data_IF_834994549940
#
_entry.id   IF_834994549940
#
_cell.length_a   1.000
_cell.length_b   1.000
_cell.length_c   1.000
_cell.angle_alpha   90.00
_cell.angle_beta   90.00
_cell.angle_gamma   90.00
#
_symmetry.space_group_name_H-M   'P 1'
#
loop_
_entity.id
_entity.type
_entity.pdbx_description
1 polymer ?
#
# COMPACT_ATOMS: atom_id res chain seq x y z
N UNK A 1 -17.90 -1.44 7.63
CA UNK A 1 -18.80 -1.92 6.61
C UNK A 1 -18.75 -3.46 6.27
N UNK A 2 -17.44 -4.63 6.19
CA UNK A 2 -17.51 -6.20 5.94
C UNK A 2 -18.10 -6.51 7.10
N UNK A 3 -17.49 -6.28 8.72
CA UNK A 3 -18.53 -7.45 9.53
C UNK A 3 -19.65 -6.51 9.97
N UNK A 4 -20.04 -5.26 9.71
CA UNK A 4 -21.31 -4.89 9.76
C UNK A 4 -22.59 -5.67 8.61
N UNK A 5 -22.23 -6.21 7.69
CA UNK A 5 -22.41 -6.56 6.80
C UNK A 5 -22.60 -8.06 6.82
N UNK A 6 -22.09 -8.65 7.79
CA UNK A 6 -22.17 -9.89 8.36
C UNK A 6 -21.38 -10.86 7.83
N UNK A 7 -19.87 -10.26 7.17
CA UNK A 7 -19.45 -10.93 7.08
C UNK A 7 -17.92 -11.22 7.49
N UNK A 8 -16.82 -12.09 7.90
CA UNK A 8 -15.74 -12.21 8.73
C UNK A 8 -14.41 -11.41 7.54
N UNK A 9 -13.30 -10.89 8.38
CA UNK A 9 -12.06 -10.04 8.20
C UNK A 9 -11.22 -10.80 8.25
N UNK A 10 -10.15 -10.89 7.29
CA UNK A 10 -8.65 -11.90 7.29
C UNK A 10 -7.63 -10.14 7.30
N UNK A 11 -7.00 -10.14 8.26
CA UNK A 11 -6.41 -8.52 8.00
C UNK A 11 -4.86 -9.44 7.67
N UNK A 12 -4.49 -8.68 6.69
CA UNK A 12 -2.75 -8.94 6.42
C UNK A 12 -1.87 -7.65 6.28
N UNK A 13 -1.02 -7.24 7.07
CA UNK A 13 0.00 -5.92 6.74
C UNK A 13 1.12 -6.00 7.07
N UNK A 14 1.83 -5.61 7.24
CA UNK A 14 3.50 -5.18 7.36
C UNK A 14 4.06 -4.08 8.32
N UNK A 15 4.90 -4.05 9.73
CA UNK A 15 5.51 -3.16 10.33
C UNK A 15 6.65 -3.11 9.81
N UNK A 16 7.69 -1.89 9.60
CA UNK A 16 8.89 -2.36 9.53
C UNK A 16 9.48 -2.27 8.34
N UNK A 17 10.73 -2.89 8.44
CA UNK A 17 11.70 -3.65 7.52
C UNK A 17 12.27 -4.93 8.03
N UNK A 18 12.06 -5.46 8.68
CA UNK A 18 12.86 -6.72 9.38
C UNK A 18 13.45 -7.74 7.93
N UNK A 19 14.55 -7.30 8.20
CA UNK A 19 16.01 -7.83 7.86
C UNK A 19 16.13 -9.34 7.77
N UNK A 20 16.24 -10.48 9.04
CA UNK A 20 16.77 -11.31 9.74
C UNK A 20 15.34 -12.24 9.79
N UNK A 21 14.02 -12.20 9.27
CA UNK A 21 12.95 -13.00 9.23
C UNK A 21 12.31 -12.37 10.83
N UNK A 22 11.83 -13.39 12.04
CA UNK A 22 10.84 -12.82 12.61
C UNK A 22 11.42 -12.14 13.98
N UNK A 23 11.39 -10.32 14.34
CA UNK A 23 11.76 -9.66 15.16
C UNK A 23 10.39 -9.11 16.23
N UNK A 24 10.05 -9.34 17.58
CA UNK A 24 9.37 -8.95 18.05
C UNK A 24 8.55 -7.71 18.00
N UNK A 25 9.74 -6.81 17.96
CA UNK A 25 9.25 -5.44 17.39
C UNK A 25 8.43 -4.75 16.19
N UNK A 26 8.39 -5.77 15.39
CA UNK A 26 7.83 -5.83 14.42
C UNK A 26 6.55 -6.94 14.13
N UNK A 27 6.36 -7.00 15.37
CA UNK A 27 5.37 -8.57 14.98
C UNK A 27 4.05 -7.48 14.93
N UNK A 28 2.96 -7.93 14.83
CA UNK A 28 1.18 -7.33 14.43
C UNK A 28 0.87 -7.36 15.77
N UNK A 29 1.45 -8.62 17.00
CA UNK A 29 1.00 -8.76 17.65
C UNK A 29 0.38 -7.19 18.50
N UNK A 30 1.14 -6.29 18.54
CA UNK A 30 1.01 -4.99 19.55
C UNK A 30 0.29 -4.22 19.28
N UNK A 31 -0.73 -4.47 17.77
CA UNK A 31 -1.50 -3.79 17.36
C UNK A 31 -3.25 -4.52 17.71
N UNK A 32 -3.23 -5.76 18.36
CA UNK A 32 -4.27 -6.68 18.64
C UNK A 32 -5.15 -5.75 19.15
N UNK A 33 -5.40 -4.78 20.78
CA UNK A 33 -5.61 -4.90 21.61
C UNK A 33 -6.84 -2.99 20.87
N UNK A 34 -5.67 -2.54 20.37
CA UNK A 34 -5.84 -1.42 19.78
C UNK A 34 -7.23 -1.62 18.00
N UNK A 35 -6.93 -2.71 17.38
CA UNK A 35 -7.85 -3.37 16.49
C UNK A 35 -9.13 -3.94 16.81
N UNK A 36 -8.87 -4.39 18.70
CA UNK A 36 -10.04 -4.86 18.72
C UNK A 36 -11.06 -3.68 19.01
N UNK A 37 -10.52 -2.90 19.71
CA UNK A 37 -11.10 -1.43 20.67
C UNK A 37 -11.99 -0.88 19.41
N UNK A 38 -11.26 -0.73 18.07
CA UNK A 38 -11.74 -0.40 16.90
C UNK A 38 -12.78 -0.85 15.93
N UNK A 39 -12.36 -2.01 16.20
CA UNK A 39 -13.65 -2.94 15.09
C UNK A 39 -14.62 -3.49 16.46
N UNK A 40 -14.33 -3.22 17.46
CA UNK A 40 -15.57 -3.77 18.68
C UNK A 40 -15.76 -4.73 18.80
N UNK A 41 -15.02 -5.57 17.96
CA UNK A 41 -14.86 -7.10 18.12
C UNK A 41 -13.35 -7.95 18.65
N UNK A 42 -13.38 -9.04 19.05
CA UNK A 42 -12.02 -9.61 19.69
C UNK A 42 -11.84 -10.03 18.20
N UNK A 43 -10.26 -9.26 18.46
CA UNK A 43 -9.20 -9.80 17.12
C UNK A 43 -8.39 -10.89 17.06
N UNK A 44 -8.66 -11.93 16.55
CA UNK A 44 -7.68 -13.21 16.50
C UNK A 44 -6.07 -12.91 15.94
N UNK A 45 -5.16 -13.70 16.47
CA UNK A 45 -4.44 -13.34 16.15
C UNK A 45 -3.79 -14.81 15.17
N UNK A 46 -3.10 -15.19 14.33
CA UNK A 46 -2.20 -16.21 13.80
C UNK A 46 -0.71 -15.51 13.93
N UNK A 47 0.26 -16.34 14.42
CA UNK A 47 1.50 -16.41 14.42
C UNK A 47 2.80 -16.59 13.31
N UNK A 48 1.82 -16.82 12.60
CA UNK A 48 2.46 -16.50 10.99
C UNK A 48 1.24 -16.32 10.09
N UNK A 49 1.60 -16.12 8.68
CA UNK A 49 0.83 -15.88 7.17
C UNK A 49 0.16 -17.04 6.60
N UNK A 50 0.79 -18.48 6.63
CA UNK A 50 0.71 -19.43 5.20
C UNK A 50 0.83 -20.78 6.37
N UNK A 51 0.60 -20.73 7.03
CA UNK A 51 1.26 -22.17 7.76
C UNK A 51 0.27 -22.61 8.31
N UNK A 52 0.08 -23.72 9.29
CA UNK A 52 -1.73 -24.25 9.74
C UNK A 52 -2.00 -23.91 10.79
N UNK A 53 -1.78 -22.73 11.69
CA UNK A 53 -2.29 -22.09 12.33
C UNK A 53 -3.23 -21.15 11.74
N UNK A 54 -2.23 -20.34 10.72
CA UNK A 54 -3.12 -19.40 9.91
C UNK A 54 -4.38 -19.65 8.84
N UNK A 55 -4.39 -21.04 8.33
CA UNK A 55 -5.00 -22.30 7.59
C UNK A 55 -6.48 -22.55 8.70
N UNK A 56 -6.06 -22.80 9.85
CA UNK A 56 -7.13 -23.55 10.86
C UNK A 56 -8.29 -22.00 11.33
N UNK A 57 -7.16 -20.97 11.72
CA UNK A 57 -7.76 -20.04 11.89
C UNK A 57 -9.03 -19.11 11.06
N UNK A 58 -8.21 -19.28 9.62
CA UNK A 58 -9.08 -18.48 8.75
C UNK A 58 -10.47 -19.42 8.24
N UNK A 59 -9.98 -21.02 8.56
CA UNK A 59 -11.32 -21.61 8.16
C UNK A 59 -12.43 -21.79 9.37
N UNK A 60 -12.08 -21.73 10.48
CA UNK A 60 -12.72 -21.29 11.69
C UNK A 60 -13.65 -20.24 11.74
N UNK A 61 -13.64 -18.57 10.91
CA UNK A 61 -13.80 -17.50 11.13
C UNK A 61 -15.63 -17.57 11.21
N UNK A 62 -16.11 -17.41 11.78
CA UNK A 62 -17.62 -16.75 11.83
C UNK A 62 -18.05 -15.22 11.21
N UNK A 63 -19.33 -15.29 10.87
CA UNK A 63 -19.60 -13.82 10.58
C UNK A 63 -19.04 -12.58 11.85
N UNK A 64 -18.74 -11.59 11.36
CA UNK A 64 -18.31 -10.72 12.49
C UNK A 64 -17.12 -10.66 12.97
N UNK A 65 -16.31 -11.73 13.25
CA UNK A 65 -15.20 -12.35 13.73
C UNK A 65 -13.87 -11.64 12.39
N UNK A 66 -12.77 -11.68 13.05
CA UNK A 66 -11.50 -10.63 12.11
C UNK A 66 -10.73 -11.66 12.98
N UNK A 67 -9.76 -11.88 12.00
CA UNK A 67 -8.17 -12.50 11.90
C UNK A 67 -7.13 -12.07 11.85
N UNK A 68 -6.06 -11.32 12.50
CA UNK A 68 -4.92 -10.68 12.19
C UNK A 68 -3.72 -11.57 11.69
N UNK A 69 -3.24 -11.98 10.90
CA UNK A 69 -1.88 -12.30 10.39
C UNK A 69 -1.05 -11.89 10.47
N UNK A 70 0.48 -12.49 11.13
CA UNK A 70 1.52 -11.94 11.22
C UNK A 70 2.14 -11.26 10.35
N UNK A 71 2.96 -10.27 10.68
CA UNK A 71 3.60 -9.20 9.56
C UNK A 71 4.34 -9.71 8.00
N UNK A 72 3.44 -9.99 6.73
CA UNK A 72 3.82 -10.67 5.73
C UNK A 72 5.54 -10.33 5.65
N UNK A 73 6.28 -9.46 6.11
CA UNK A 73 7.32 -9.45 5.73
C UNK A 73 8.64 -10.10 6.42
N UNK A 74 7.83 -10.49 7.17
CA UNK A 74 8.68 -11.70 7.62
C UNK A 74 8.81 -12.49 6.77
N UNK A 75 8.29 -12.78 5.38
CA UNK A 75 8.39 -13.43 4.50
C UNK A 75 9.71 -12.99 3.60
N UNK A 76 10.79 -13.27 2.94
CA UNK A 76 11.74 -12.59 1.64
C UNK A 76 10.54 -13.09 0.80
N UNK A 77 9.55 -13.52 0.55
CA UNK A 77 8.77 -14.33 -0.78
C UNK A 77 7.28 -12.57 -1.04
N UNK A 78 7.49 -11.83 0.45
CA UNK A 78 6.62 -10.95 0.04
C UNK A 78 7.22 -9.66 -0.56
N UNK A 79 8.37 -9.39 -0.53
CA UNK A 79 8.70 -8.32 -1.00
C UNK A 79 9.33 -8.71 -2.49
N UNK A 80 9.63 -10.21 -2.58
CA UNK A 80 10.25 -10.54 -4.26
C UNK A 80 8.94 -10.76 -5.09
N UNK A 81 7.63 -10.52 -4.62
CA UNK A 81 6.37 -10.83 -5.08
C UNK A 81 6.23 -12.06 -5.56
N UNK A 82 6.84 -13.49 -5.08
CA UNK A 82 6.57 -14.77 -4.95
C UNK A 82 5.23 -15.03 -4.96
N UNK A 83 5.29 -15.84 -6.32
CA UNK A 83 3.60 -16.79 -6.77
C UNK A 83 2.82 -17.57 -5.84
N UNK A 84 3.81 -18.56 -5.05
CA UNK A 84 3.90 -19.71 -4.51
C UNK A 84 3.50 -19.30 -2.96
N UNK A 85 3.74 -17.81 -2.28
CA UNK A 85 3.57 -17.72 -1.29
C UNK A 85 1.88 -16.59 -1.90
N UNK A 86 2.09 -15.93 -2.34
CA UNK A 86 0.71 -15.38 -2.91
C UNK A 86 -0.61 -16.10 -2.98
N UNK A 87 -0.05 -17.14 -3.73
CA UNK A 87 -1.26 -18.62 -3.42
C UNK A 87 -1.75 -19.01 -2.44
N UNK A 88 -0.60 -19.59 -1.57
CA UNK A 88 -0.88 -19.77 -0.25
C UNK A 88 -1.54 -18.87 0.81
N UNK A 89 -1.43 -17.44 0.85
CA UNK A 89 -2.01 -16.65 1.28
C UNK A 89 -3.30 -16.02 0.46
N UNK A 90 -3.73 -16.03 -1.03
CA UNK A 90 -4.78 -15.88 -1.45
C UNK A 90 -6.07 -17.14 -1.04
N UNK A 91 -5.72 -18.32 -0.45
CA UNK A 91 -5.99 -19.36 -0.18
C UNK A 91 -6.84 -19.26 0.93
N UNK A 92 -6.54 -18.67 1.48
CA UNK A 92 -7.12 -17.81 3.22
C UNK A 92 -8.91 -17.59 3.07
N UNK A 93 -8.96 -16.64 2.02
CA UNK A 93 -10.23 -16.20 2.09
C UNK A 93 -10.76 -16.54 0.33
N UNK A 94 -12.52 -15.79 0.70
CA UNK A 94 -12.81 -16.05 -0.97
C UNK A 94 -12.73 -14.88 -1.54
N UNK A 95 -12.69 -13.06 -0.99
CA UNK A 95 -12.77 -12.34 -1.78
C UNK A 95 -11.41 -11.84 -1.00
N UNK A 96 -11.23 -10.74 -2.19
CA UNK A 96 -9.17 -9.89 -1.83
C UNK A 96 -10.06 -8.79 -2.12
N UNK A 97 -9.55 -7.51 -0.94
CA UNK A 97 -9.80 -6.18 -0.96
C UNK A 97 -8.41 -5.85 -0.90
N UNK A 98 -7.48 -4.85 -1.57
CA UNK A 98 -6.65 -4.26 -1.68
C UNK A 98 -6.60 -2.83 -1.18
N UNK A 99 -6.54 -2.47 0.22
CA UNK A 99 -6.68 -1.12 0.60
C UNK A 99 -5.28 -0.50 0.77
N UNK A 100 -3.85 -0.71 0.68
CA UNK A 100 -2.87 -0.37 0.51
C UNK A 100 -2.27 0.45 -0.28
N UNK A 101 -2.68 1.81 -0.35
CA UNK A 101 -2.19 2.60 -1.06
C UNK A 101 -0.97 2.77 -1.08
N UNK A 102 0.00 2.73 0.22
CA UNK A 102 1.47 3.48 0.60
C UNK A 102 2.46 2.44 -0.58
N UNK A 103 1.66 1.17 -0.63
CA UNK A 103 3.08 -0.01 -1.23
C UNK A 103 1.99 -0.01 -2.62
N UNK A 104 1.39 0.49 -3.39
CA UNK A 104 0.74 0.47 -4.22
C UNK A 104 1.84 0.20 -6.05
N UNK A 105 2.80 1.07 -5.44
CA UNK A 105 4.18 1.26 -6.55
C UNK A 105 4.88 -0.09 -6.49
N UNK A 106 4.41 -0.79 -6.22
CA UNK A 106 5.19 -2.41 -5.85
C UNK A 106 4.40 -3.45 -5.94
N UNK A 107 5.13 -3.88 -6.86
CA UNK A 107 4.99 -5.58 -6.89
C UNK A 107 4.98 -6.68 -6.02
N UNK A 108 4.44 -6.57 -4.68
CA UNK A 108 4.53 -7.06 -3.39
C UNK A 108 3.57 -8.67 -3.88
N UNK A 109 3.59 -9.77 -2.73
CA UNK A 109 3.32 -10.87 -3.29
C UNK A 109 1.75 -10.61 -2.35
N UNK A 110 1.37 -10.00 -1.48
CA UNK A 110 0.22 -9.72 -0.52
C UNK A 110 -0.66 -8.35 -1.18
N UNK A 111 0.00 -7.54 -1.81
CA UNK A 111 -0.74 -6.29 -2.37
C UNK A 111 -1.02 -6.60 -3.88
N UNK A 112 -0.21 -7.27 -4.65
CA UNK A 112 -0.74 -7.77 -6.20
C UNK A 112 -0.54 -8.43 -7.10
N UNK A 113 0.37 -9.59 -6.20
CA UNK A 113 0.39 -10.98 -6.79
C UNK A 113 -0.60 -12.29 -6.57
N UNK A 114 -0.96 -11.88 -5.20
CA UNK A 114 -2.76 -12.68 -4.72
C UNK A 114 -3.36 -11.86 -5.49
N UNK A 115 -3.84 -11.23 -5.86
CA UNK A 115 -4.75 -10.52 -6.96
C UNK A 115 -5.55 -11.52 -7.69
N UNK A 116 -3.97 -12.15 -8.16
CA UNK A 116 -4.42 -13.25 -9.80
C UNK A 116 -5.18 -14.21 -9.31
N UNK A 117 -5.02 -14.40 -8.24
CA UNK A 117 -5.88 -15.67 -7.33
C UNK A 117 -7.47 -15.38 -7.27
N UNK A 118 -7.94 -14.18 -7.74
CA UNK A 118 -9.22 -14.29 -7.86
C UNK A 118 -9.54 -13.75 -8.82
N UNK A 119 -10.99 -14.19 -9.07
CA UNK A 119 -11.84 -13.90 -10.35
C UNK A 119 -11.69 -12.03 -9.81
N UNK A 120 -12.70 -11.88 -11.32
CA UNK A 120 -12.55 -10.08 -11.21
C UNK A 120 -14.16 -9.64 -10.34
N UNK A 121 -14.80 -10.79 -10.16
CA UNK A 121 -15.94 -10.34 -9.12
C UNK A 121 -15.55 -10.33 -7.77
N UNK A 122 -14.87 -10.90 -7.40
CA UNK A 122 -13.76 -11.35 -6.18
C UNK A 122 -12.42 -10.66 -5.55
N UNK A 123 -12.13 -9.59 -6.52
CA UNK A 123 -10.97 -8.48 -6.34
C UNK A 123 -11.60 -7.57 -6.17
N UNK A 124 -11.46 -6.29 -5.47
CA UNK A 124 -11.56 -4.84 -5.19
C UNK A 124 -10.66 -4.02 -4.55
N UNK A 125 -11.11 -2.71 -4.46
CA UNK A 125 -10.01 -1.80 -3.90
C UNK A 125 -10.78 -1.79 -2.46
N UNK A 126 -10.15 -1.23 -1.44
CA UNK A 126 -10.89 -0.69 -0.72
C UNK A 126 -11.36 0.31 -0.32
N UNK A 127 -11.77 1.91 0.68
CA UNK A 127 -12.46 2.98 0.34
C UNK A 127 -11.00 3.80 0.12
N UNK A 128 -10.08 3.50 0.71
CA UNK A 128 -8.81 4.09 0.84
C UNK A 128 -8.20 4.23 -0.65
N UNK A 129 -7.79 3.10 -1.15
CA UNK A 129 -7.17 2.93 -2.71
C UNK A 129 -8.51 3.11 -3.95
N UNK A 130 -9.49 3.02 -3.39
CA UNK A 130 -10.69 3.71 -4.44
C UNK A 130 -10.85 5.45 -4.17
N UNK A 131 -10.53 5.82 -3.24
CA UNK A 131 -10.34 7.13 -2.92
C UNK A 131 -9.38 7.86 -3.46
N UNK A 132 -8.16 7.37 -3.22
CA UNK A 132 -6.73 7.50 -3.88
C UNK A 132 -6.86 7.42 -5.58
N UNK A 133 -7.84 6.30 -6.03
CA UNK A 133 -7.24 6.30 -7.40
C UNK A 133 -8.31 7.32 -8.67
N UNK A 134 -9.64 7.79 -7.72
CA UNK A 134 -10.58 8.33 -8.35
C UNK A 134 -9.62 9.92 -7.94
N UNK A 135 -8.97 10.38 -7.19
CA UNK A 135 -8.33 11.46 -6.88
C UNK A 135 -7.60 11.60 -8.22
N UNK A 136 -6.33 10.52 -8.08
CA UNK A 136 -5.38 10.87 -9.11
C UNK A 136 -6.55 10.83 -10.74
N UNK A 137 -7.08 10.02 -10.47
CA UNK A 137 -8.34 10.55 -12.41
C UNK A 137 -8.24 11.90 -12.50
N UNK A 138 -9.00 11.98 -11.77
CA UNK A 138 -9.55 13.44 -11.16
C UNK A 138 -8.16 15.00 -11.48
N UNK A 139 -7.23 14.68 -10.88
CA UNK A 139 -6.21 15.27 -11.27
C UNK A 139 -5.40 14.98 -12.70
N UNK A 140 -5.24 14.19 -13.34
CA UNK A 140 -4.80 13.65 -14.55
C UNK A 140 -5.50 13.95 -15.46
N UNK A 141 -6.90 13.38 -15.21
CA UNK A 141 -8.24 13.72 -16.82
C UNK A 141 -9.28 14.57 -17.08
N UNK A 142 -9.16 15.53 -15.17
CA UNK A 142 -10.44 16.33 -15.62
C UNK A 142 -10.06 17.28 -14.12
N UNK A 143 -8.75 17.40 -13.91
CA UNK A 143 -8.53 18.65 -13.33
C UNK A 143 -9.48 20.20 -13.26
N UNK A 144 -9.95 20.39 -12.49
CA UNK A 144 -10.57 21.88 -12.62
C UNK A 144 -8.82 22.57 -12.94
N UNK A 145 -9.79 23.88 -13.50
CA UNK A 145 -8.79 25.20 -14.17
C UNK A 145 -9.58 26.11 -13.20
N UNK A 146 -7.89 26.96 -13.15
CA UNK A 146 -6.22 27.07 -13.34
C UNK A 146 -6.27 25.54 -12.36
N UNK A 147 -5.38 25.16 -12.77
CA UNK A 147 -4.73 23.77 -12.18
C UNK A 147 -2.88 24.34 -11.80
N UNK A 148 -2.79 23.95 -10.77
CA UNK A 148 -1.29 24.66 -10.43
C UNK A 148 -1.30 23.32 -9.81
N UNK A 149 0.19 22.95 -10.40
CA UNK A 149 1.18 21.72 -10.06
C UNK A 149 2.10 21.93 -8.91
N UNK A 150 2.09 21.25 -7.64
CA UNK A 150 3.48 21.61 -6.32
C UNK A 150 4.56 20.58 -6.79
N UNK A 151 5.47 20.97 -7.14
CA UNK A 151 6.61 19.20 -7.46
C UNK A 151 7.82 19.67 -6.46
N UNK A 152 7.87 19.01 -6.32
CA UNK A 152 9.40 18.95 -4.82
C UNK A 152 10.31 17.71 -4.85
N UNK A 153 11.54 18.04 -4.56
CA UNK A 153 12.39 16.52 -4.01
C UNK A 153 13.77 16.51 -3.75
N UNK A 154 14.64 16.18 -3.70
CA UNK A 154 15.95 15.92 -3.57
C UNK A 154 16.98 16.43 -5.19
N UNK A 155 16.16 15.51 -6.08
CA UNK A 155 16.66 15.22 -7.30
C UNK A 155 15.50 15.40 -8.67
N UNK A 156 15.84 16.12 -9.98
CA UNK A 156 14.99 16.24 -11.10
C UNK A 156 15.01 14.72 -11.56
N UNK A 157 16.30 14.60 -11.40
CA UNK A 157 15.65 13.38 -12.40
C UNK A 157 14.77 11.95 -11.88
N UNK A 158 14.64 12.15 -10.52
CA UNK A 158 13.83 11.15 -9.98
C UNK A 158 12.39 11.34 -10.68
N UNK A 159 11.90 12.72 -11.26
CA UNK A 159 10.43 13.08 -11.29
C UNK A 159 11.01 14.16 -12.39
N UNK A 160 11.56 13.76 -13.80
CA UNK A 160 11.76 14.24 -14.96
C UNK A 160 10.52 14.28 -15.70
N UNK A 161 9.96 12.80 -15.43
CA UNK A 161 9.04 11.77 -16.03
C UNK A 161 7.50 12.79 -15.83
N UNK A 162 7.41 13.21 -14.80
CA UNK A 162 6.61 14.20 -14.06
C UNK A 162 6.04 14.83 -14.24
N UNK A 163 7.05 15.68 -14.42
CA UNK A 163 7.50 17.08 -14.68
C UNK A 163 6.67 17.30 -16.24
N UNK A 164 7.59 16.35 -16.93
CA UNK A 164 7.33 16.38 -19.08
C UNK A 164 5.82 15.75 -18.90
N UNK A 165 4.96 15.47 -17.98
CA UNK A 165 3.85 15.26 -18.29
C UNK A 165 2.69 15.84 -17.45
N UNK A 166 3.05 16.52 -17.11
CA UNK A 166 2.37 18.70 -15.97
C UNK A 166 2.33 19.14 -16.98
N UNK A 167 3.52 19.79 -17.86
CA UNK A 167 4.01 20.77 -18.74
C UNK A 167 2.82 20.88 -19.60
N UNK A 168 2.08 19.75 -20.09
CA UNK A 168 1.08 19.53 -20.82
C UNK A 168 -0.49 19.51 -20.47
N UNK A 169 -0.58 19.44 -18.86
CA UNK A 169 -1.66 19.39 -18.42
C UNK A 169 -1.70 20.30 -17.35
N UNK A 170 -1.14 20.85 -16.68
CA UNK A 170 -1.11 22.17 -15.27
C UNK A 170 -0.70 23.46 -16.27
N UNK A 171 -1.80 24.29 -15.60
CA UNK A 171 -1.23 25.81 -15.92
C UNK A 171 -0.43 26.31 -15.29
N UNK A 172 -0.17 25.67 -13.95
CA UNK A 172 1.26 26.56 -13.34
C UNK A 172 1.64 25.32 -13.17
N UNK A 173 3.22 25.14 -12.96
CA UNK A 173 4.29 24.62 -12.23
C UNK A 173 4.78 25.32 -11.23
N UNK A 174 5.14 24.75 -9.72
CA UNK A 174 6.45 25.22 -8.82
C UNK A 174 6.99 24.12 -8.55
N UNK A 175 7.68 24.75 -8.75
CA UNK A 175 9.31 23.33 -8.36
C UNK A 175 9.79 23.94 -6.97
N UNK A 176 9.96 23.06 -5.96
CA UNK A 176 10.38 23.24 -4.77
C UNK A 176 11.48 22.14 -4.25
N UNK A 177 12.27 22.53 -3.45
CA UNK A 177 13.01 21.82 -2.47
C UNK A 177 14.24 21.69 -3.22
N UNK A 178 15.21 20.77 -3.34
CA UNK A 178 16.43 20.63 -3.54
C UNK A 178 16.15 20.66 -5.25
N UNK A 179 15.69 20.08 -6.25
CA UNK A 179 15.42 20.07 -7.28
C UNK A 179 15.17 21.48 -8.05
N UNK A 180 14.87 22.30 -7.42
CA UNK A 180 14.80 23.91 -7.69
C UNK A 180 15.98 24.19 -7.83
N UNK A 181 17.23 24.01 -7.25
CA UNK A 181 18.54 24.40 -7.73
C UNK A 181 19.08 23.72 -9.43
N UNK A 182 18.45 22.56 -9.51
CA UNK A 182 18.92 22.06 -11.03
C UNK A 182 18.41 23.22 -12.39
N UNK A 183 17.24 23.85 -11.74
CA UNK A 183 16.39 24.56 -12.96
C UNK A 183 17.49 26.24 -12.36
N UNK A 184 17.36 26.06 -11.41
CA UNK A 184 18.46 27.99 -11.61
C UNK A 184 19.80 27.51 -11.92
N UNK A 185 20.49 26.21 -11.77
CA UNK A 185 21.85 26.17 -12.37
C UNK A 185 21.28 26.20 -13.73
N UNK A 186 20.43 25.28 -14.18
CA UNK A 186 20.17 25.33 -16.32
C UNK A 186 19.87 27.02 -16.53
N UNK A 187 19.37 27.97 -15.97
CA UNK A 187 19.37 29.26 -16.15
C UNK A 187 19.96 30.14 -15.58
N UNK A 188 21.64 29.71 -15.42
CA UNK A 188 22.86 30.10 -15.36
C UNK A 188 23.11 30.91 -14.07
N UNK A 189 22.44 30.84 -13.19
CA UNK A 189 22.17 30.70 -11.51
C UNK A 189 23.39 29.95 -10.82
N UNK A 190 23.88 30.45 -9.86
CA UNK A 190 24.78 29.87 -8.97
C UNK A 190 24.03 29.14 -8.13
N UNK A 191 24.37 27.86 -7.49
CA UNK A 191 23.63 27.44 -6.27
C UNK A 191 25.06 27.22 -5.27
N UNK A 192 25.90 27.26 -5.15
CA UNK A 192 26.94 26.73 -4.24
C UNK A 192 27.09 25.22 -4.29
N UNK A 193 27.18 24.74 -3.28
CA UNK A 193 27.48 23.46 -3.12
C UNK A 193 26.15 22.54 -3.20
N UNK A 194 25.04 23.10 -3.42
CA UNK A 194 24.13 22.39 -3.85
C UNK A 194 23.91 21.23 -5.16
N UNK A 195 23.10 19.74 -4.76
CA UNK A 195 23.08 18.59 -5.73
C UNK A 195 22.14 18.94 -6.81
N UNK A 196 22.74 18.65 -8.03
CA UNK A 196 21.97 19.14 -9.32
C UNK A 196 21.99 17.86 -9.80
#
# INVERSE_FOLDING_TARGET
KILADGGSCILMSHLGRPKNGPEDKFSLKHIIAHLSKITSTDVQFANDCIGEEAINKAAALSAGQVLLLENVRFYKEETAGDEAFAEKISKLGSVYVNDAFGTAHRAHASTTVAAKFFSNDQKMFGYLMGKEVANADKVMNKAAKPFTAIVGGAKVSDKILIIENLINTADNIIIGGGMAYTFFKAKGGSIGNSLV
#
